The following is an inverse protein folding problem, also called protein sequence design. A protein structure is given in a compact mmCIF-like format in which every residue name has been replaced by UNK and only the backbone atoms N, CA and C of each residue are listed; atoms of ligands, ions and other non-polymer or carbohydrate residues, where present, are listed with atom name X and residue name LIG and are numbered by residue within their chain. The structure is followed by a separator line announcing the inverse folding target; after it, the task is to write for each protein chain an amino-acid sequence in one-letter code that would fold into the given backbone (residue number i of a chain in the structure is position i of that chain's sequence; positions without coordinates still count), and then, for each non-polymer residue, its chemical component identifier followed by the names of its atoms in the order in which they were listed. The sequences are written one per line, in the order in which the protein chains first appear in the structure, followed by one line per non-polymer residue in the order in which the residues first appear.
data_IF_982755601961
#
_entry.id   IF_982755601961
#
_cell.length_a   1.000
_cell.length_b   1.000
_cell.length_c   1.000
_cell.angle_alpha   90.00
_cell.angle_beta   90.00
_cell.angle_gamma   90.00
#
_symmetry.space_group_name_H-M   'P 1'
#
loop_
_entity.id
_entity.type
_entity.pdbx_description
1 polymer ?
#
# COMPACT_ATOMS: atom_id res chain seq x y z
N UNK A 1 22.62 -40.59 6.47
CA UNK A 1 21.25 -40.05 7.13
C UNK A 1 20.90 -40.33 5.87
N UNK A 2 19.72 -41.06 5.63
CA UNK A 2 19.07 -41.13 4.46
C UNK A 2 18.35 -40.29 4.08
N UNK A 3 18.56 -39.42 2.76
CA UNK A 3 16.97 -38.29 3.01
C UNK A 3 15.71 -38.71 2.89
N UNK A 4 14.70 -37.76 3.43
CA UNK A 4 13.73 -37.85 3.36
C UNK A 4 13.21 -38.26 1.27
N UNK A 5 12.23 -38.92 1.62
CA UNK A 5 11.57 -38.89 0.01
C UNK A 5 11.13 -37.58 -0.61
N UNK A 6 10.84 -36.60 0.35
CA UNK A 6 10.95 -34.98 -0.39
C UNK A 6 12.02 -34.53 -0.65
N UNK A 7 12.91 -34.66 0.28
CA UNK A 7 13.95 -33.99 -0.27
C UNK A 7 14.96 -34.59 -1.55
N UNK A 8 14.71 -35.61 -1.90
CA UNK A 8 14.73 -36.73 -3.18
C UNK A 8 14.14 -35.84 -4.02
N UNK A 9 12.94 -36.03 -4.23
CA UNK A 9 12.24 -35.45 -4.96
C UNK A 9 12.19 -33.69 -5.51
N UNK A 10 12.71 -33.29 -4.21
CA UNK A 10 13.08 -31.61 -4.72
C UNK A 10 14.32 -31.73 -5.35
N UNK A 11 15.75 -33.04 -4.87
CA UNK A 11 16.62 -32.43 -5.69
C UNK A 11 16.50 -33.35 -7.33
N UNK A 12 15.60 -33.67 -7.52
CA UNK A 12 15.39 -34.14 -8.89
C UNK A 12 14.42 -33.45 -9.62
N UNK A 13 14.03 -32.67 -9.01
CA UNK A 13 13.13 -31.39 -9.54
C UNK A 13 14.35 -30.09 -9.51
N UNK A 14 15.39 -29.75 -9.25
CA UNK A 14 16.44 -28.82 -9.35
C UNK A 14 16.80 -29.54 -10.67
N UNK A 15 17.12 -30.40 -11.18
CA UNK A 15 18.01 -31.12 -11.94
C UNK A 15 19.08 -30.38 -12.45
N UNK A 16 18.86 -30.17 -14.11
CA UNK A 16 19.88 -30.35 -14.78
C UNK A 16 19.90 -28.34 -15.00
N UNK A 17 18.83 -27.89 -14.72
CA UNK A 17 18.60 -26.19 -15.03
C UNK A 17 18.36 -25.44 -14.24
N UNK A 18 18.68 -24.99 -13.24
CA UNK A 18 18.28 -24.70 -12.16
C UNK A 18 17.59 -23.30 -12.01
N UNK A 19 17.02 -22.49 -11.21
CA UNK A 19 16.70 -21.12 -11.39
C UNK A 19 18.03 -20.56 -11.01
N UNK A 20 18.14 -19.14 -12.14
CA UNK A 20 18.85 -18.36 -11.45
C UNK A 20 18.85 -17.80 -10.26
N UNK A 21 20.00 -17.45 -9.48
CA UNK A 21 20.18 -16.97 -7.76
C UNK A 21 19.43 -15.93 -8.30
N UNK A 22 19.16 -15.45 -6.68
CA UNK A 22 18.73 -13.77 -6.23
C UNK A 22 19.13 -12.63 -6.77
N UNK A 23 20.72 -12.96 -6.62
CA UNK A 23 21.76 -11.72 -6.61
C UNK A 23 22.11 -11.70 -7.93
N UNK A 24 21.81 -12.49 -9.04
CA UNK A 24 21.97 -11.79 -10.21
C UNK A 24 20.82 -11.38 -10.86
N UNK A 25 20.56 -10.52 -11.94
CA UNK A 25 19.86 -10.09 -12.91
C UNK A 25 19.61 -10.95 -14.09
N UNK A 26 18.70 -11.06 -14.30
CA UNK A 26 18.20 -11.42 -15.98
C UNK A 26 18.59 -10.78 -16.73
N UNK A 27 18.70 -10.88 -17.73
CA UNK A 27 19.00 -10.33 -19.43
C UNK A 27 17.58 -9.50 -19.74
N UNK A 28 16.42 -9.92 -18.95
CA UNK A 28 15.35 -8.95 -19.16
C UNK A 28 15.32 -7.92 -18.25
N UNK A 29 15.54 -8.48 -16.67
CA UNK A 29 15.83 -7.53 -15.76
C UNK A 29 17.07 -6.04 -16.52
N UNK A 30 18.10 -7.04 -16.64
CA UNK A 30 19.62 -6.05 -17.05
C UNK A 30 18.55 -4.60 -17.95
N UNK A 31 17.68 -5.39 -19.23
CA UNK A 31 17.59 -4.54 -20.35
C UNK A 31 16.29 -3.60 -19.78
N UNK A 32 15.14 -4.02 -19.08
CA UNK A 32 13.94 -3.32 -18.38
C UNK A 32 15.33 -2.30 -17.31
N UNK A 33 16.13 -2.19 -16.98
CA UNK A 33 16.86 -1.40 -15.99
C UNK A 33 17.77 -0.39 -16.67
N UNK A 34 18.21 -0.83 -17.94
CA UNK A 34 18.85 0.01 -18.50
C UNK A 34 18.13 0.87 -19.10
N UNK A 35 16.56 0.44 -19.48
CA UNK A 35 15.81 1.58 -20.07
C UNK A 35 15.03 2.35 -19.62
N UNK A 36 14.82 1.62 -18.16
CA UNK A 36 14.35 2.98 -17.06
C UNK A 36 15.20 3.91 -16.74
N UNK A 37 17.00 3.61 -16.71
CA UNK A 37 17.91 4.90 -16.28
C UNK A 37 17.49 5.08 -17.52
N UNK A 38 17.68 5.09 -19.00
CA UNK A 38 17.93 5.87 -20.19
C UNK A 38 17.30 6.80 -20.00
N UNK A 39 15.31 6.22 -19.95
CA UNK A 39 14.38 7.07 -19.90
C UNK A 39 14.09 8.71 -18.85
N UNK A 40 15.10 7.82 -17.35
CA UNK A 40 14.90 9.04 -16.37
C UNK A 40 16.22 10.03 -16.80
N UNK A 41 17.08 9.30 -17.08
CA UNK A 41 18.24 10.69 -17.83
C UNK A 41 17.60 11.34 -19.04
N UNK A 42 17.19 10.74 -19.98
CA UNK A 42 16.76 11.71 -20.65
C UNK A 42 15.87 12.46 -20.64
N UNK A 43 14.80 12.72 -19.46
CA UNK A 43 13.67 13.37 -18.95
C UNK A 43 14.67 13.90 -18.18
N UNK A 44 15.56 13.97 -17.12
CA UNK A 44 16.29 15.07 -16.48
C UNK A 44 17.46 16.02 -17.34
N UNK A 45 18.02 15.46 -18.50
CA UNK A 45 19.10 16.24 -19.56
C UNK A 45 17.88 17.05 -20.23
N UNK A 46 16.57 16.68 -20.24
CA UNK A 46 15.34 17.22 -21.30
C UNK A 46 15.03 18.58 -20.46
N UNK A 47 15.26 18.77 -19.26
CA UNK A 47 14.65 19.74 -17.99
C UNK A 47 16.16 21.00 -18.49
N UNK A 48 17.59 20.42 -19.00
CA UNK A 48 18.24 21.94 -19.25
C UNK A 48 18.11 22.12 -20.81
N UNK A 49 18.00 20.68 -21.81
CA UNK A 49 18.43 21.30 -22.57
C UNK A 49 17.33 21.39 -23.78
N UNK A 50 15.92 20.92 -23.23
CA UNK A 50 14.55 21.35 -23.87
C UNK A 50 13.29 21.48 -23.05
N UNK A 51 13.45 22.62 -21.73
CA UNK A 51 12.65 22.59 -21.36
C UNK A 51 11.37 22.93 -22.10
N UNK A 52 10.94 23.79 -22.37
CA UNK A 52 9.73 24.09 -23.37
C UNK A 52 9.24 23.25 -23.59
N UNK A 53 9.67 21.88 -24.28
CA UNK A 53 9.10 20.72 -25.27
C UNK A 53 9.07 19.74 -23.77
N UNK A 54 9.97 19.72 -23.18
CA UNK A 54 9.72 18.28 -22.15
C UNK A 54 8.65 18.72 -20.82
N UNK A 55 9.00 19.59 -19.90
CA UNK A 55 7.90 20.50 -19.14
C UNK A 55 7.00 21.14 -19.88
N UNK A 56 7.22 22.48 -20.04
CA UNK A 56 5.74 23.22 -20.43
C UNK A 56 5.17 22.92 -21.40
N UNK A 57 5.06 22.33 -22.17
CA UNK A 57 3.77 21.65 -23.52
C UNK A 57 4.05 20.11 -22.84
N UNK A 58 4.39 19.44 -22.68
CA UNK A 58 4.95 17.82 -21.96
C UNK A 58 4.26 17.48 -20.69
N UNK A 59 5.30 17.18 -19.98
CA UNK A 59 4.74 17.52 -18.34
C UNK A 59 3.78 17.92 -17.62
N UNK A 60 3.70 19.53 -17.58
CA UNK A 60 2.89 20.40 -17.19
C UNK A 60 1.77 19.91 -17.40
N UNK A 61 1.30 20.39 -18.62
CA UNK A 61 -0.60 20.35 -18.78
C UNK A 61 -0.96 18.80 -18.16
N UNK A 62 0.17 17.90 -18.41
CA UNK A 62 -0.43 16.44 -17.93
C UNK A 62 -0.21 15.87 -16.43
N UNK A 63 0.27 16.68 -16.23
CA UNK A 63 1.08 16.03 -14.22
C UNK A 63 0.72 16.84 -13.28
N UNK A 64 1.61 18.78 -13.82
CA UNK A 64 1.39 19.73 -12.91
C UNK A 64 0.29 20.50 -12.94
N UNK A 65 -0.44 21.04 -14.13
CA UNK A 65 -1.42 21.60 -13.70
C UNK A 65 -2.60 20.92 -13.30
N UNK A 66 -3.51 19.50 -13.47
CA UNK A 66 -3.97 18.97 -12.68
C UNK A 66 -3.81 19.00 -11.33
N UNK A 67 -2.61 19.27 -10.90
CA UNK A 67 -2.23 19.05 -9.25
C UNK A 67 -2.55 20.33 -8.90
N UNK A 68 -2.32 21.68 -9.55
CA UNK A 68 -2.69 22.87 -8.55
C UNK A 68 -4.03 23.20 -9.15
N UNK A 69 -4.83 22.20 -10.13
CA UNK A 69 -6.29 22.53 -10.18
C UNK A 69 -6.93 21.87 -8.52
N UNK A 70 -6.03 20.68 -8.72
CA UNK A 70 -6.61 19.76 -7.28
C UNK A 70 -6.33 20.59 -5.87
N UNK A 71 -5.15 21.40 -5.99
CA UNK A 71 -4.90 22.21 -4.70
C UNK A 71 -5.86 23.29 -4.80
N UNK A 72 -6.23 24.07 -5.47
CA UNK A 72 -6.75 24.98 -5.44
C UNK A 72 -8.15 25.43 -4.84
N UNK A 73 -9.13 26.55 -5.06
CA UNK A 73 -10.04 26.32 -3.78
C UNK A 73 -11.47 25.93 -4.38
N UNK A 74 -11.11 24.91 -5.69
CA UNK A 74 -12.49 23.95 -6.25
C UNK A 74 -11.82 22.31 -6.05
N UNK A 75 -11.08 22.40 -5.02
CA UNK A 75 -10.72 21.09 -4.53
C UNK A 75 -10.98 19.61 -4.85
N UNK A 76 -11.26 19.44 -5.94
CA UNK A 76 -11.50 18.19 -7.09
C UNK A 76 -11.34 18.67 -8.32
N UNK A 77 -9.99 18.57 -9.17
CA UNK A 77 -9.84 17.85 -10.46
C UNK A 77 -10.05 16.41 -10.93
N UNK A 78 -10.65 16.27 -12.17
CA UNK A 78 -11.13 15.31 -12.53
C UNK A 78 -9.87 14.91 -13.71
N UNK A 79 -9.65 13.29 -13.57
CA UNK A 79 -8.51 12.89 -14.36
C UNK A 79 -8.84 12.29 -15.65
N UNK A 80 -8.05 12.88 -16.30
CA UNK A 80 -7.98 12.50 -17.89
C UNK A 80 -7.32 11.47 -18.19
N UNK A 81 -7.36 10.96 -19.12
CA UNK A 81 -7.20 9.44 -20.07
C UNK A 81 -5.33 9.38 -20.11
N UNK A 82 -4.76 10.50 -20.42
CA UNK A 82 -3.20 10.46 -20.36
C UNK A 82 -2.74 10.41 -19.25
N UNK A 83 -3.49 11.08 -18.30
CA UNK A 83 -3.13 10.88 -16.87
C UNK A 83 -3.02 9.58 -16.22
N UNK A 84 -4.23 9.49 -16.32
CA UNK A 84 -4.52 7.51 -16.07
C UNK A 84 -3.44 6.16 -16.44
N UNK A 85 -3.71 7.10 -17.81
CA UNK A 85 -2.50 6.16 -18.27
C UNK A 85 -0.92 5.82 -18.03
N UNK A 86 -0.40 7.15 -18.34
CA UNK A 86 1.02 8.02 -17.90
C UNK A 86 1.17 7.33 -16.07
N UNK A 87 0.23 7.12 -15.03
CA UNK A 87 0.51 6.64 -14.38
C UNK A 87 0.10 5.16 -13.85
N UNK A 88 -0.58 4.27 -14.64
CA UNK A 88 -0.81 2.98 -14.75
C UNK A 88 0.69 2.75 -15.05
N UNK A 89 0.55 3.21 -16.44
CA UNK A 89 2.89 2.93 -16.76
C UNK A 89 3.51 2.78 -15.97
N UNK A 90 3.73 4.29 -15.73
CA UNK A 90 4.73 4.33 -14.61
C UNK A 90 4.71 3.22 -13.30
N UNK A 91 3.44 2.96 -12.78
CA UNK A 91 2.98 1.98 -11.53
C UNK A 91 3.86 0.76 -11.99
N UNK A 92 3.34 -0.10 -13.23
CA UNK A 92 3.73 -1.21 -13.68
C UNK A 92 5.12 -1.57 -14.19
N UNK A 93 5.51 -0.40 -14.79
CA UNK A 93 7.76 -0.64 -14.51
C UNK A 93 7.83 -0.37 -13.35
N UNK A 94 7.60 0.97 -12.24
CA UNK A 94 8.39 0.71 -11.17
C UNK A 94 8.25 -0.76 -10.10
N UNK A 95 7.05 -2.33 -10.51
CA UNK A 95 7.20 -2.83 -10.05
C UNK A 95 8.22 -4.19 -10.76
N UNK A 96 8.46 -3.69 -11.51
CA UNK A 96 9.45 -4.45 -12.68
C UNK A 96 10.60 -4.27 -12.30
N UNK A 97 10.93 -2.74 -11.85
CA UNK A 97 12.32 -2.20 -11.69
C UNK A 97 12.64 -2.35 -10.27
N UNK A 98 11.79 -2.44 -9.23
CA UNK A 98 11.98 -2.11 -7.67
C UNK A 98 12.08 -3.76 -7.21
N UNK A 99 11.25 -4.43 -8.10
CA UNK A 99 11.38 -5.93 -7.92
C UNK A 99 12.96 -6.73 -8.10
N UNK A 100 13.52 -6.10 -8.78
CA UNK A 100 14.89 -7.14 -8.97
C UNK A 100 16.19 -6.03 -8.00
N UNK A 101 16.23 -4.70 -8.02
CA UNK A 101 16.79 -4.03 -7.01
C UNK A 101 16.63 -5.00 -5.34
N UNK A 102 15.33 -4.39 -5.17
CA UNK A 102 14.94 -4.88 -3.42
C UNK A 102 15.42 -6.48 -3.57
N UNK A 103 15.27 -7.41 -4.76
CA UNK A 103 15.83 -8.56 -4.70
C UNK A 103 17.65 -8.37 -4.64
N UNK A 104 18.02 -8.08 -5.26
CA UNK A 104 19.15 -7.43 -5.19
C UNK A 104 20.39 -6.59 -3.69
N UNK A 105 19.38 -6.14 -3.17
CA UNK A 105 19.78 -5.32 -1.89
C UNK A 105 19.19 -6.35 -1.05
N UNK A 106 18.80 -7.53 -1.15
CA UNK A 106 18.05 -8.39 -0.24
C UNK A 106 17.22 -8.02 0.82
N UNK A 107 16.22 -7.16 0.51
CA UNK A 107 15.43 -6.92 1.09
C UNK A 107 14.45 -8.11 1.53
N UNK A 108 13.97 -7.79 2.77
CA UNK A 108 12.83 -8.69 3.52
C UNK A 108 11.74 -8.76 2.37
N UNK A 109 11.02 -9.98 1.99
CA UNK A 109 9.86 -9.77 1.19
C UNK A 109 8.92 -10.88 1.69
N UNK A 110 8.41 -10.63 2.81
CA UNK A 110 7.72 -11.91 3.83
C UNK A 110 6.34 -10.57 4.23
N UNK A 111 5.61 -11.84 5.05
CA UNK A 111 4.31 -11.20 5.03
C UNK A 111 4.45 -9.54 6.66
N UNK A 112 5.90 -9.64 7.32
CA UNK A 112 6.18 -8.35 7.74
C UNK A 112 6.48 -7.39 7.26
N UNK A 113 7.25 -7.86 6.38
CA UNK A 113 7.58 -6.76 5.39
C UNK A 113 5.85 -5.69 4.54
N UNK A 114 5.08 -6.74 4.28
CA UNK A 114 3.65 -6.52 3.75
C UNK A 114 3.09 -5.47 5.24
N UNK A 115 2.87 -6.19 5.98
CA UNK A 115 2.47 -5.27 6.98
C UNK A 115 3.08 -4.16 7.79
N UNK A 116 4.67 -3.78 7.53
CA UNK A 116 5.38 -2.76 7.39
C UNK A 116 5.30 -1.59 6.17
N UNK A 117 4.58 -2.38 5.04
CA UNK A 117 4.40 -1.41 4.02
C UNK A 117 2.67 -0.96 3.95
N UNK A 118 1.96 -1.38 4.45
CA UNK A 118 0.45 -1.77 4.33
C UNK A 118 0.34 0.32 5.38
N UNK A 119 1.14 0.00 6.72
CA UNK A 119 1.08 0.75 7.03
C UNK A 119 1.24 2.39 6.70
N UNK A 120 2.15 2.09 5.75
CA UNK A 120 2.76 3.64 5.04
C UNK A 120 1.15 3.41 3.26
N UNK A 121 1.00 2.61 3.05
CA UNK A 121 -0.31 2.96 2.40
C UNK A 121 -1.53 3.09 3.01
N UNK A 122 -1.65 3.52 4.46
CA UNK A 122 -2.34 4.11 5.31
C UNK A 122 -2.11 5.38 5.46
N UNK A 123 -0.43 5.99 6.12
CA UNK A 123 -0.70 6.94 5.98
C UNK A 123 -0.56 8.11 4.65
N UNK A 124 -0.55 7.34 3.57
CA UNK A 124 -1.29 8.82 2.35
C UNK A 124 -2.03 8.91 2.74
N UNK A 125 -3.28 8.51 2.57
CA UNK A 125 -4.99 8.53 2.65
C UNK A 125 -5.33 9.50 4.21
N UNK A 126 -4.48 9.61 5.09
CA UNK A 126 -4.45 10.00 6.63
C UNK A 126 -3.79 11.48 6.31
N UNK A 127 -2.83 11.69 5.45
CA UNK A 127 -2.73 13.08 5.40
C UNK A 127 -3.41 13.82 3.98
N UNK A 128 -4.07 12.72 3.14
CA UNK A 128 -4.34 13.22 2.27
C UNK A 128 -6.39 13.68 2.62
N UNK A 129 -7.01 13.01 3.78
CA UNK A 129 -7.77 13.80 4.31
C UNK A 129 -7.53 15.27 5.02
N UNK A 130 -6.62 14.92 5.21
CA UNK A 130 -6.60 16.22 5.90
C UNK A 130 -6.20 17.78 4.96
N UNK A 131 -5.91 16.97 4.01
CA UNK A 131 -5.53 18.19 2.92
C UNK A 131 -7.38 18.27 2.41
N UNK A 132 -8.05 17.34 1.92
CA UNK A 132 -9.54 17.50 1.39
C UNK A 132 -10.25 18.68 2.97
N UNK A 133 -9.41 18.14 4.24
CA UNK A 133 -10.12 19.02 4.72
C UNK A 133 -9.26 20.76 5.19
N UNK A 134 -8.41 20.86 4.19
CA UNK A 134 -8.04 22.19 4.31
C UNK A 134 -6.65 22.82 5.50
N UNK A 135 -7.01 21.94 5.67
CA UNK A 135 -5.63 21.77 6.80
C UNK A 135 -4.17 22.59 6.81
N UNK A 136 -3.69 21.82 5.13
CA UNK A 136 -2.22 22.21 4.78
C UNK A 136 -2.94 23.70 4.50
N UNK A 137 -1.90 25.14 4.54
CA UNK A 137 -1.84 26.25 3.99
C UNK A 137 -1.63 25.88 2.55
N UNK A 138 -2.32 27.00 1.86
CA UNK A 138 -1.88 27.21 0.32
C UNK A 138 -0.61 27.12 -0.07
N UNK A 139 0.38 27.02 0.45
CA UNK A 139 2.24 26.82 -0.09
C UNK A 139 2.05 25.69 0.29
N UNK A 140 1.84 25.02 0.75
CA UNK A 140 2.03 23.80 1.12
C UNK A 140 0.90 22.76 0.50
N UNK A 141 -0.30 22.72 0.09
CA UNK A 141 -1.13 21.94 0.09
C UNK A 141 -0.69 20.87 -1.02
N UNK A 142 -0.22 21.41 -2.31
CA UNK A 142 0.20 20.27 -3.50
C UNK A 142 1.04 19.12 -3.14
N UNK A 143 1.91 19.01 -1.57
CA UNK A 143 2.69 18.24 -1.58
C UNK A 143 1.56 16.95 -0.99
N UNK A 144 0.66 17.23 -0.53
CA UNK A 144 -0.77 16.18 -0.15
C UNK A 144 -1.53 15.64 -1.50
N UNK A 145 -0.92 16.01 -2.36
CA UNK A 145 -1.79 15.81 -3.31
C UNK A 145 -1.00 14.58 -4.34
N UNK A 146 -1.85 14.06 -5.09
CA UNK A 146 -1.11 13.05 -6.01
C UNK A 146 -1.07 13.19 -7.67
N UNK A 147 0.62 13.22 -7.76
CA UNK A 147 1.49 11.89 -7.15
C UNK A 147 2.51 12.61 -6.12
N UNK A 148 2.21 13.61 -5.84
CA UNK A 148 3.68 13.54 -5.21
C UNK A 148 3.47 13.77 -3.95
N UNK A 149 2.51 13.10 -3.07
CA UNK A 149 2.37 12.58 -1.29
C UNK A 149 3.33 11.71 -1.74
N UNK A 150 2.95 10.78 -2.69
CA UNK A 150 3.36 9.73 -2.69
C UNK A 150 5.25 9.02 -2.77
N UNK A 151 5.51 10.41 -3.37
CA UNK A 151 6.84 10.48 -3.78
C UNK A 151 7.54 11.30 -2.77
N UNK A 152 7.01 12.10 -1.43
CA UNK A 152 7.92 12.41 -0.37
C UNK A 152 7.97 11.71 0.66
N UNK A 153 6.48 10.93 0.39
CA UNK A 153 6.19 9.62 1.63
C UNK A 153 7.68 8.64 1.01
N UNK A 154 7.98 7.84 0.45
CA UNK A 154 8.56 7.10 -0.35
C UNK A 154 10.03 7.36 -0.08
N UNK A 155 10.16 8.62 -0.07
CA UNK A 155 11.44 9.26 0.90
C UNK A 155 11.62 8.82 2.21
N UNK A 156 10.71 9.23 2.31
CA UNK A 156 10.54 8.72 4.38
C UNK A 156 10.67 7.65 4.58
N UNK A 157 10.39 6.76 3.80
CA UNK A 157 10.19 5.62 3.52
C UNK A 157 11.64 4.36 3.32
N UNK A 158 12.10 4.69 2.21
CA UNK A 158 13.79 5.09 1.98
C UNK A 158 14.61 4.87 2.74
N UNK A 159 14.68 6.45 3.15
CA UNK A 159 15.33 7.35 4.16
C UNK A 159 15.28 6.18 5.22
N UNK A 160 14.18 5.48 5.86
CA UNK A 160 14.16 4.83 6.97
C UNK A 160 14.59 3.44 6.93
N UNK A 161 14.20 2.89 5.73
CA UNK A 161 14.99 1.24 5.28
C UNK A 161 15.99 1.41 5.34
N UNK A 162 17.19 2.55 4.90
CA UNK A 162 18.84 2.70 4.92
C UNK A 162 19.03 2.89 5.93
N UNK A 163 18.61 3.73 6.61
CA UNK A 163 19.12 3.91 7.94
C UNK A 163 19.09 2.51 9.27
N UNK A 164 17.62 2.40 8.91
CA UNK A 164 17.30 1.02 9.95
C UNK A 164 18.49 -0.20 9.52
N UNK A 165 18.58 -0.58 8.11
CA UNK A 165 19.54 -1.38 7.60
C UNK A 165 20.98 -0.77 8.11
N UNK A 166 21.29 0.18 7.82
CA UNK A 166 22.85 0.86 8.19
C UNK A 166 23.03 1.03 9.64
N UNK A 167 22.38 1.11 10.30
CA UNK A 167 22.37 0.58 12.07
C UNK A 167 22.44 -0.48 12.40
N UNK A 168 21.70 -1.29 11.37
CA UNK A 168 21.55 -2.64 12.30
C UNK A 168 22.97 -3.50 11.68
N UNK A 169 23.70 -2.97 10.12
CA UNK A 169 24.65 -3.61 9.80
C UNK A 169 25.72 -3.65 11.04
N UNK A 170 26.07 -2.32 11.62
CA UNK A 170 26.90 -2.31 12.41
C UNK A 170 27.54 -3.52 13.50
N UNK A 171 26.30 -4.37 13.55
CA UNK A 171 26.48 -5.56 14.89
C UNK A 171 25.98 -7.16 14.13
N UNK A 172 25.94 -7.27 12.60
CA UNK A 172 25.85 -8.49 12.13
C UNK A 172 26.20 -9.72 12.52
N UNK A 173 27.42 -9.59 13.28
CA UNK A 173 28.27 -10.46 14.29
C UNK A 173 27.74 -11.53 14.79
N UNK A 174 26.81 -11.25 15.45
CA UNK A 174 25.64 -12.45 16.40
C UNK A 174 24.42 -12.05 16.35
N UNK A 175 23.44 -12.83 16.76
CA UNK A 175 21.89 -12.49 17.26
C UNK A 175 21.93 -12.64 18.58
N UNK A 176 22.76 -11.88 19.43
CA UNK A 176 22.97 -11.92 20.85
C UNK A 176 22.12 -10.47 21.25
N UNK A 177 20.74 -11.29 22.42
CA UNK A 177 20.43 -10.02 23.43
C UNK A 177 20.89 -8.84 23.55
N UNK A 178 21.89 -8.96 23.72
CA UNK A 178 23.17 -7.47 23.51
C UNK A 178 23.38 -6.93 22.66
N UNK A 179 23.18 -7.45 21.18
CA UNK A 179 23.60 -6.85 20.13
C UNK A 179 22.09 -6.10 19.63
N UNK A 180 21.28 -6.70 20.02
CA UNK A 180 19.63 -6.61 19.78
C UNK A 180 19.23 -5.27 20.55
N UNK A 181 19.72 -5.22 21.74
CA UNK A 181 19.59 -4.20 22.48
C UNK A 181 20.34 -2.81 22.38
N UNK A 182 21.64 -3.00 21.55
CA UNK A 182 21.89 -1.78 21.08
C UNK A 182 21.91 -1.69 19.87
N UNK A 183 21.08 -2.17 18.77
CA UNK A 183 20.14 -1.54 17.60
C UNK A 183 19.15 -0.71 18.28
N UNK A 184 18.44 -1.38 19.32
CA UNK A 184 17.24 -0.56 19.65
C UNK A 184 17.42 0.81 20.37
N UNK A 185 18.79 0.70 21.36
CA UNK A 185 18.98 1.93 21.75
C UNK A 185 19.69 3.08 20.56
N UNK A 186 20.54 2.55 19.65
CA UNK A 186 20.75 3.69 18.66
C UNK A 186 19.12 3.93 17.66
N UNK A 187 18.82 2.88 16.91
CA UNK A 187 17.25 3.45 16.27
C UNK A 187 16.30 3.82 16.80
N UNK A 188 15.77 3.68 18.15
CA UNK A 188 14.87 4.30 18.64
C UNK A 188 14.99 5.38 19.34
N UNK A 189 16.06 6.34 19.23
CA UNK A 189 16.45 7.74 19.04
C UNK A 189 16.45 8.66 17.68
N UNK A 190 16.81 7.65 16.95
CA UNK A 190 16.80 8.06 15.18
C UNK A 190 15.18 8.14 14.97
N UNK A 191 14.93 6.98 14.87
CA UNK A 191 13.23 6.83 14.45
C UNK A 191 12.04 8.37 15.41
N UNK A 192 12.52 8.15 16.76
CA UNK A 192 11.78 9.13 17.29
C UNK A 192 12.36 11.12 16.96
N UNK A 193 13.46 11.44 16.46
CA UNK A 193 13.94 12.08 16.21
C UNK A 193 13.14 12.95 14.36
N UNK A 194 13.39 11.64 13.77
CA UNK A 194 12.45 11.44 12.21
C UNK A 194 10.80 11.95 12.45
N UNK A 195 10.32 10.95 13.78
CA UNK A 195 8.85 11.35 13.85
C UNK A 195 8.83 13.09 13.99
N UNK A 196 9.87 13.61 14.73
CA UNK A 196 9.81 15.25 15.37
C UNK A 196 10.28 15.67 14.15
N UNK A 197 10.92 15.50 13.40
CA UNK A 197 11.00 16.14 12.02
C UNK A 197 9.91 16.57 10.68
N UNK A 198 9.30 15.19 10.86
CA UNK A 198 8.05 14.90 9.92
C UNK A 198 7.03 15.78 10.87
N UNK A 199 6.81 15.63 11.74
CA UNK A 199 5.34 16.57 12.81
C UNK A 199 6.36 17.80 12.35
N UNK A 200 7.31 18.36 12.44
CA UNK A 200 7.49 19.85 12.57
C UNK A 200 7.36 20.26 10.91
N UNK A 201 7.72 19.44 10.10
CA UNK A 201 8.18 19.89 8.50
C UNK A 201 6.48 19.88 8.06
N UNK A 202 5.71 18.90 8.42
CA UNK A 202 4.38 18.62 7.52
C UNK A 202 3.38 19.11 8.23
N UNK A 203 3.21 19.21 9.65
CA UNK A 203 2.03 19.49 10.50
C UNK A 203 1.88 21.09 11.29
N UNK A 204 3.73 21.30 11.75
CA UNK A 204 3.21 22.19 12.32
C UNK A 204 2.87 23.44 11.91
N UNK A 205 3.49 23.54 10.50
CA UNK A 205 2.87 25.13 9.74
C UNK A 205 1.88 25.23 10.05
N UNK A 206 0.87 24.27 9.45
CA UNK A 206 -0.52 24.29 9.50
C UNK A 206 -1.14 25.14 10.40
N UNK A 207 -0.21 24.83 11.92
CA UNK A 207 -1.31 25.47 13.30
C UNK A 207 -1.17 26.75 13.11
N UNK A 208 -0.73 27.88 12.55
CA UNK A 208 -0.54 29.30 12.10
C UNK A 208 -1.33 29.89 11.35
N UNK A 209 -2.10 28.91 10.79
CA UNK A 209 -3.28 29.08 9.94
C UNK A 209 -4.60 29.35 10.21
N UNK A 210 -4.56 28.28 11.48
CA UNK A 210 -5.65 27.91 11.78
C UNK A 210 -6.21 28.71 13.43
N UNK A 211 -6.25 30.03 13.49
CA UNK A 211 -6.92 30.50 14.74
C UNK A 211 -7.69 30.21 15.62
N UNK A 212 -8.51 29.32 15.40
CA UNK A 212 -9.63 28.79 16.19
C UNK A 212 -9.43 27.21 16.23
N UNK A 213 -8.27 26.71 16.57
CA UNK A 213 -7.92 25.36 16.40
C UNK A 213 -7.45 25.10 17.91
N UNK A 214 -8.06 23.99 17.97
CA UNK A 214 -8.17 23.11 19.79
C UNK A 214 -6.19 22.77 19.82
N UNK A 215 -6.05 22.83 20.99
CA UNK A 215 -4.48 21.89 20.86
C UNK A 215 -4.21 21.05 21.96
N UNK A 216 -5.26 20.45 22.23
CA UNK A 216 -5.76 18.84 22.96
C UNK A 216 -5.52 18.14 22.45
N UNK A 217 -5.59 17.77 21.54
CA UNK A 217 -5.67 16.64 20.42
C UNK A 217 -4.68 16.66 19.61
N UNK A 218 -3.91 17.87 19.03
CA UNK A 218 -2.67 18.05 18.69
C UNK A 218 -1.46 17.35 19.65
N UNK A 219 -1.46 17.59 21.15
CA UNK A 219 -0.43 17.29 22.17
C UNK A 219 -0.58 15.88 22.66
N UNK A 220 -2.04 14.89 22.48
CA UNK A 220 -2.31 13.72 22.82
C UNK A 220 -2.01 12.99 21.82
N UNK A 221 -1.91 13.63 20.52
CA UNK A 221 -1.61 12.90 19.29
C UNK A 221 -0.29 12.75 19.07
N UNK A 222 0.60 13.54 19.29
CA UNK A 222 2.22 13.47 19.54
C UNK A 222 2.54 12.47 20.50
N UNK A 223 2.26 12.61 21.31
CA UNK A 223 2.04 11.32 22.93
C UNK A 223 1.77 10.27 22.57
N UNK A 224 0.85 10.20 21.91
CA UNK A 224 -0.08 9.17 21.31
C UNK A 224 1.08 8.16 20.05
N UNK A 225 1.46 8.97 18.99
CA UNK A 225 2.29 8.40 18.33
C UNK A 225 3.79 7.75 18.65
N UNK A 226 4.58 8.67 19.54
CA UNK A 226 5.32 8.18 20.13
C UNK A 226 5.22 7.21 21.28
N UNK A 227 4.29 6.99 21.86
CA UNK A 227 3.79 5.49 22.68
C UNK A 227 4.04 4.32 21.28
N UNK A 228 2.72 4.90 20.21
CA UNK A 228 2.62 3.96 19.44
C UNK A 228 4.05 3.53 18.54
N UNK A 229 4.73 4.38 18.62
CA UNK A 229 6.77 4.41 17.64
C UNK A 229 7.42 2.83 18.79
N UNK A 230 7.42 3.54 20.40
CA UNK A 230 8.07 2.75 21.14
C UNK A 230 7.22 1.61 21.38
N UNK A 231 5.79 1.26 21.06
CA UNK A 231 5.20 0.14 21.58
C UNK A 231 5.73 -1.26 19.99
N UNK A 232 4.93 -0.37 19.20
CA UNK A 232 5.43 -1.50 18.07
C UNK A 232 7.05 -2.01 17.37
N UNK A 233 7.99 -1.00 18.07
CA UNK A 233 9.30 -1.21 18.13
C UNK A 233 9.88 -2.48 18.65
N UNK A 234 9.45 -2.33 20.36
CA UNK A 234 9.35 -3.19 21.22
C UNK A 234 8.95 -4.55 20.82
N UNK A 235 7.37 -4.63 20.32
CA UNK A 235 6.78 -5.78 19.77
C UNK A 235 7.41 -6.49 19.09
N UNK A 236 8.01 -6.05 17.95
CA UNK A 236 8.85 -6.51 16.31
C UNK A 236 9.86 -6.59 16.48
N UNK A 237 10.41 -7.17 18.13
CA UNK A 237 12.00 -7.03 18.54
C UNK A 237 12.79 -8.18 17.45
N UNK A 238 11.92 -9.40 17.58
CA UNK A 238 12.62 -10.49 16.33
C UNK A 238 12.61 -10.35 14.98
N UNK A 239 12.18 -8.68 14.39
CA UNK A 239 11.59 -9.20 13.58
C UNK A 239 12.85 -7.92 12.56
N UNK A 240 13.04 -8.20 11.13
CA UNK A 240 14.01 -7.77 10.39
C UNK A 240 14.23 -6.16 10.71
N UNK A 241 15.63 -5.23 10.91
CA UNK A 241 15.93 -4.06 11.44
C UNK A 241 15.21 -3.11 10.47
N UNK A 242 15.09 -3.45 9.34
CA UNK A 242 14.54 -2.72 7.82
C UNK A 242 13.03 -2.60 8.47
N UNK A 243 12.49 -3.70 8.42
CA UNK A 243 11.02 -4.01 8.78
C UNK A 243 10.35 -3.33 9.76
N UNK A 244 11.26 -3.57 10.71
CA UNK A 244 10.94 -3.00 12.02
C UNK A 244 10.72 -1.12 12.14
N UNK A 245 11.99 -0.85 11.30
CA UNK A 245 11.98 0.83 11.87
C UNK A 245 10.77 1.12 10.75
N UNK A 246 10.24 1.01 9.42
CA UNK A 246 9.61 1.08 8.54
C UNK A 246 8.11 0.70 9.23
N UNK A 247 7.62 -0.18 9.77
CA UNK A 247 6.68 -0.61 10.36
C UNK A 247 6.02 0.35 11.50
N UNK A 248 7.37 0.46 12.94
CA UNK A 248 7.17 1.44 13.88
C UNK A 248 6.79 3.04 13.87
N UNK A 249 7.80 3.49 12.44
CA UNK A 249 7.32 5.17 11.49
C UNK A 249 6.28 5.19 11.32
N UNK A 250 5.62 4.10 10.43
CA UNK A 250 4.43 3.99 9.52
C UNK A 250 3.13 4.21 10.38
N UNK A 251 3.48 3.34 11.44
CA UNK A 251 2.15 2.93 12.64
C UNK A 251 2.11 4.48 13.04
N UNK A 252 3.37 5.23 13.58
CA UNK A 252 3.41 6.36 14.69
C UNK A 252 2.69 7.42 13.80
N UNK A 253 2.93 7.75 12.77
CA UNK A 253 3.20 8.57 11.90
C UNK A 253 1.44 8.75 11.39
N UNK A 254 0.92 7.75 11.16
CA UNK A 254 -0.65 7.54 11.56
C UNK A 254 -1.36 7.36 12.13
N UNK A 255 -0.84 7.42 13.01
CA UNK A 255 -1.86 7.76 14.24
C UNK A 255 -1.73 9.12 15.07
N UNK A 256 -0.39 9.83 14.56
CA UNK A 256 -0.63 11.25 14.73
C UNK A 256 -1.46 11.94 13.67
N UNK A 257 -1.51 11.64 12.15
CA UNK A 257 -2.61 12.45 11.50
C UNK A 257 -3.87 11.63 11.80
N UNK A 258 -4.60 11.04 12.52
CA UNK A 258 -5.75 10.35 12.80
C UNK A 258 -6.25 11.07 14.26
N UNK A 259 -4.98 11.21 14.66
CA UNK A 259 -5.29 12.28 16.03
C UNK A 259 -5.71 13.64 15.47
N UNK A 260 -5.37 14.25 14.32
CA UNK A 260 -5.97 15.44 13.30
C UNK A 260 -6.93 15.61 12.93
N UNK A 261 -7.55 14.06 12.60
CA UNK A 261 -8.53 14.59 12.27
C UNK A 261 -9.69 14.13 13.29
N UNK A 262 -9.33 13.56 14.90
CA UNK A 262 -10.07 13.70 15.92
C UNK A 262 -10.38 15.73 16.32
N UNK A 263 -9.00 15.82 16.16
CA UNK A 263 -8.80 17.35 16.46
C UNK A 263 -9.62 18.24 15.71
N UNK A 264 -9.88 17.97 14.13
CA UNK A 264 -10.80 18.74 13.40
C UNK A 264 -12.46 18.50 13.84
N UNK A 265 -12.95 17.24 14.22
CA UNK A 265 -13.79 16.92 14.63
C UNK A 265 -14.49 17.45 15.89
N UNK A 266 -13.15 17.92 16.74
CA UNK A 266 -13.71 18.67 18.00
C UNK A 266 -13.71 19.89 18.29
N UNK A 267 -12.67 20.39 17.06
CA UNK A 267 -12.93 22.15 16.87
C UNK A 267 -12.51 22.31 15.41
N UNK A 268 -13.46 22.12 14.70
CA UNK A 268 -13.25 22.25 13.22
C UNK A 268 -12.68 24.07 12.88
N UNK A 269 -11.87 24.12 11.97
CA UNK A 269 -11.12 25.03 11.67
C UNK A 269 -12.07 25.55 10.03
N UNK A 270 -11.95 26.93 9.95
CA UNK A 270 -12.38 27.49 8.62
C UNK A 270 -11.86 26.76 7.24
N UNK A 271 -13.20 26.25 6.71
CA UNK A 271 -12.70 25.75 5.35
C UNK A 271 -13.01 26.62 3.82
N UNK A 272 -11.92 26.85 3.50
CA UNK A 272 -12.17 28.11 2.08
C UNK A 272 -13.24 27.28 0.98
N UNK A 273 -13.23 25.76 0.96
CA UNK A 273 -14.03 25.12 -0.06
C UNK A 273 -15.42 24.99 0.82
N UNK A 274 -15.86 25.52 1.57
CA UNK A 274 -17.38 25.90 1.97
C UNK A 274 -18.12 24.70 2.29
N UNK A 275 -17.58 23.01 2.25
CA UNK A 275 -17.74 22.13 2.07
C UNK A 275 -17.95 21.47 3.15
N UNK A 276 -19.32 22.13 4.43
CA UNK A 276 -19.67 21.81 5.78
C UNK A 276 -20.78 20.73 5.73
N UNK A 277 -20.79 19.42 5.40
CA UNK A 277 -21.59 18.95 6.07
C UNK A 277 -21.91 18.80 7.39
N UNK A 278 -23.31 19.64 8.04
CA UNK A 278 -23.72 19.82 9.43
C UNK A 278 -23.78 19.20 10.26
N UNK A 279 -23.23 17.18 9.52
CA UNK A 279 -23.38 15.44 10.63
C UNK A 279 -22.47 15.23 10.29
N UNK A 280 -21.24 14.69 11.74
CA UNK A 280 -20.67 13.97 11.47
C UNK A 280 -21.52 12.43 11.17
N UNK A 281 -21.33 11.85 10.52
CA UNK A 281 -21.57 10.67 10.23
C UNK A 281 -20.75 9.39 10.48
N UNK A 282 -20.69 8.37 11.71
CA UNK A 282 -19.80 7.10 12.02
C UNK A 282 -20.02 5.80 11.50
N UNK A 283 -21.97 6.01 11.04
CA UNK A 283 -22.12 4.13 10.47
C UNK A 283 -21.51 3.85 9.16
N UNK A 284 -21.11 4.38 8.16
CA UNK A 284 -19.81 4.47 7.11
C UNK A 284 -18.88 3.90 7.73
N UNK A 285 -18.68 3.65 8.69
CA UNK A 285 -17.54 2.63 9.36
C UNK A 285 -18.05 1.30 9.25
N UNK A 286 -19.01 1.23 9.90
CA UNK A 286 -19.37 -0.32 10.04
C UNK A 286 -19.50 -1.29 8.64
N UNK A 287 -20.23 0.29 7.75
CA UNK A 287 -20.25 -0.91 6.57
C UNK A 287 -19.00 -0.93 5.69
N UNK A 288 -18.11 -0.18 5.69
CA UNK A 288 -17.14 -0.32 4.63
C UNK A 288 -15.97 -1.46 5.47
N UNK A 289 -15.89 -1.21 6.59
CA UNK A 289 -14.55 -1.85 7.64
C UNK A 289 -15.21 -2.99 8.00
N UNK A 290 -17.20 -3.45 8.45
CA UNK A 290 -17.22 -4.29 8.90
C UNK A 290 -17.44 -5.48 7.92
N UNK A 291 -18.18 -4.88 6.58
CA UNK A 291 -18.68 -6.15 5.51
C UNK A 291 -17.31 -6.55 5.42
N UNK A 292 -16.31 -5.99 5.09
CA UNK A 292 -15.11 -6.34 4.45
C UNK A 292 -14.29 -7.19 5.11
N UNK A 293 -14.22 -7.03 6.73
CA UNK A 293 -13.66 -7.67 7.60
C UNK A 293 -14.71 -9.13 7.92
N UNK A 294 -15.42 -9.17 8.14
CA UNK A 294 -16.75 -10.37 8.14
C UNK A 294 -16.14 -11.04 7.38
N UNK A 295 -16.09 -10.95 5.54
CA UNK A 295 -15.25 -11.68 4.59
C UNK A 295 -14.24 -12.43 4.74
N UNK A 296 -13.01 -10.77 5.39
CA UNK A 296 -11.50 -11.52 5.59
C UNK A 296 -11.52 -12.64 6.50
N UNK A 297 -12.61 -12.57 8.06
CA UNK A 297 -12.47 -13.59 8.90
C UNK A 297 -13.19 -15.00 8.36
N UNK A 298 -14.17 -15.19 7.76
CA UNK A 298 -14.31 -15.98 6.69
C UNK A 298 -13.65 -16.56 6.08
N UNK A 299 -12.68 -15.85 5.09
CA UNK A 299 -11.54 -16.14 4.61
C UNK A 299 -10.52 -16.81 5.29
N UNK A 300 -9.99 -15.90 6.45
CA UNK A 300 -8.86 -16.64 7.32
C UNK A 300 -9.57 -17.59 7.77
N UNK A 301 -10.72 -18.39 8.70
CA UNK A 301 -11.43 -19.34 9.55
C UNK A 301 -10.61 -20.57 8.29
N UNK A 302 -11.04 -20.14 7.02
CA UNK A 302 -11.02 -21.20 6.11
C UNK A 302 -9.90 -21.81 5.84
N UNK A 303 -9.04 -21.01 5.67
CA UNK A 303 -6.94 -21.58 5.32
C UNK A 303 -6.59 -21.59 6.43
N UNK A 304 -6.64 -20.86 7.53
CA UNK A 304 -5.76 -20.97 8.93
C UNK A 304 -5.78 -22.60 9.18
N UNK A 305 -5.96 -23.56 9.15
CA UNK A 305 -5.08 -24.47 9.74
C UNK A 305 -4.57 -25.17 8.65
N UNK A 306 -4.32 -25.24 7.01
CA UNK A 306 -3.65 -25.03 5.92
C UNK A 306 -2.90 -24.40 6.19
N UNK A 307 -2.20 -22.98 6.71
CA UNK A 307 -1.70 -22.26 6.61
C UNK A 307 -0.87 -22.85 8.06
N UNK A 308 -1.25 -23.50 9.14
CA UNK A 308 -0.32 -23.82 10.22
C UNK A 308 0.40 -25.01 9.83
N UNK A 309 -0.15 -25.62 8.93
CA UNK A 309 0.35 -27.37 8.60
C UNK A 309 1.23 -27.07 7.97
N UNK A 310 1.12 -25.81 6.66
CA UNK A 310 2.56 -25.44 5.77
C UNK A 310 3.78 -24.61 6.89
N UNK A 311 3.27 -23.98 7.54
CA UNK A 311 4.42 -23.72 8.17
C UNK A 311 5.08 -24.40 9.44
N UNK A 312 4.21 -25.40 9.76
CA UNK A 312 4.97 -26.71 10.40
C UNK A 312 6.00 -27.42 9.69
N UNK A 313 6.20 -27.25 8.29
CA UNK A 313 6.63 -28.03 7.55
C UNK A 313 8.07 -27.51 6.53
N UNK A 314 8.04 -25.91 7.10
CA UNK A 314 9.12 -24.96 6.53
C UNK A 314 8.92 -24.15 5.27
N UNK A 315 7.96 -24.98 4.93
CA UNK A 315 7.55 -23.88 3.62
C UNK A 315 6.55 -22.71 3.60
N UNK A 316 6.67 -22.26 2.62
CA UNK A 316 6.01 -20.69 2.22
C UNK A 316 4.55 -20.78 1.18
N UNK A 317 3.63 -20.82 1.82
CA UNK A 317 2.54 -21.07 0.53
C UNK A 317 2.77 -20.29 -0.46
N UNK A 318 2.14 -20.57 -1.68
CA UNK A 318 2.74 -20.30 -3.19
C UNK A 318 3.92 -20.30 -3.59
N UNK A 319 5.35 -20.19 -3.37
CA UNK A 319 6.27 -20.33 -3.16
C UNK A 319 6.91 -21.50 -3.51
N UNK A 320 7.63 -21.73 -4.67
CA UNK A 320 8.42 -22.97 -4.56
C UNK A 320 9.58 -23.10 -3.89
N UNK A 321 9.98 -24.53 -3.82
CA UNK A 321 11.54 -24.49 -2.82
C UNK A 321 12.48 -23.90 -3.80
N UNK A 322 13.75 -23.47 -2.78
CA UNK A 322 15.12 -23.16 -3.58
C UNK A 322 15.38 -23.96 -4.30
N UNK A 323 15.50 -23.48 -5.65
CA UNK A 323 16.74 -23.20 -7.29
C UNK A 323 15.40 -24.46 -8.13
N UNK A 324 13.99 -24.65 -8.20
CA UNK A 324 13.34 -25.13 -8.39
C UNK A 324 12.62 -24.78 -9.39
N UNK A 325 12.56 -24.26 -10.84
CA UNK A 325 12.07 -24.03 -11.66
C UNK A 325 10.34 -24.04 -11.48
N UNK A 326 9.43 -23.32 -12.23
CA UNK A 326 7.85 -23.51 -12.72
C UNK A 326 7.71 -24.10 -13.85
N UNK A 327 8.54 -24.48 -14.14
CA UNK A 327 8.43 -25.52 -15.25
C UNK A 327 8.86 -26.80 -15.29
N UNK A 328 9.68 -27.26 -14.45
CA UNK A 328 10.23 -28.36 -13.59
C UNK A 328 8.97 -29.02 -12.79
N UNK A 329 8.39 -27.28 -12.16
CA UNK A 329 7.26 -28.37 -11.14
C UNK A 329 6.28 -28.74 -12.07
N UNK A 330 5.22 -28.38 -13.05
CA UNK A 330 4.50 -28.63 -14.00
C UNK A 330 4.50 -29.77 -14.53
N UNK A 331 6.03 -30.01 -14.84
CA UNK A 331 6.24 -31.53 -15.90
C UNK A 331 6.55 -32.53 -14.73
N UNK A 332 6.30 -32.33 -13.53
CA UNK A 332 6.55 -33.39 -12.56
C UNK A 332 5.18 -33.82 -12.53
N UNK A 333 4.14 -33.19 -12.68
CA UNK A 333 2.73 -33.55 -12.87
C UNK A 333 2.25 -34.81 -11.39
N UNK A 334 2.11 -36.01 -11.23
CA UNK A 334 1.43 -36.55 -10.24
C UNK A 334 2.72 -36.32 -8.85
N UNK A 335 3.50 -36.15 -9.51
CA UNK A 335 4.92 -36.89 -8.21
C UNK A 335 4.40 -35.25 -7.55
N UNK A 336 4.35 -34.80 -7.58
CA UNK A 336 4.27 -33.28 -6.86
C UNK A 336 2.90 -32.78 -5.95
N UNK A 337 1.85 -34.45 -6.32
CA UNK A 337 0.35 -33.81 -5.38
C UNK A 337 0.77 -34.37 -4.10
N UNK A 338 1.67 -35.08 -3.63
CA UNK A 338 2.01 -35.56 -2.28
C UNK A 338 2.52 -34.25 -1.86
N UNK A 339 3.57 -33.26 -2.44
CA UNK A 339 4.20 -32.44 -1.91
C UNK A 339 3.22 -30.98 -1.11
N UNK A 340 3.51 -30.53 0.30
CA UNK A 340 3.18 -29.83 1.13
C UNK A 340 2.70 -28.44 -0.19
N UNK A 341 3.30 -28.07 -0.31
CA UNK A 341 3.15 -26.92 -1.49
C UNK A 341 2.09 -26.80 -1.98
N UNK A 342 1.97 -27.95 -3.11
CA UNK A 342 1.11 -28.32 -3.86
C UNK A 342 -0.60 -28.99 -3.15
N UNK A 343 -0.62 -29.32 -1.82
CA UNK A 343 -1.58 -29.94 -1.45
C UNK A 343 -2.04 -28.41 -0.17
N UNK A 344 -1.52 -27.61 -0.03
CA UNK A 344 -2.14 -26.78 1.12
C UNK A 344 -1.81 -25.34 0.93
N UNK A 345 -0.89 -25.15 -0.26
CA UNK A 345 -1.06 -23.92 -0.53
C UNK A 345 -2.35 -22.64 -0.94
N UNK A 346 -3.31 -23.54 -1.48
CA UNK A 346 -4.46 -23.10 -2.20
C UNK A 346 -4.99 -22.39 -1.05
N UNK A 347 -4.95 -22.87 0.04
CA UNK A 347 -6.35 -22.72 0.87
C UNK A 347 -5.24 -21.75 2.05
N UNK A 348 -4.12 -22.00 2.27
CA UNK A 348 -2.94 -21.52 3.16
C UNK A 348 -3.15 -19.81 2.75
N UNK A 349 -3.05 -19.62 1.59
CA UNK A 349 -3.46 -18.26 0.32
C UNK A 349 -4.36 -17.40 1.14
N UNK A 350 -5.47 -18.14 1.60
CA UNK A 350 -6.79 -17.36 1.94
C UNK A 350 -6.47 -16.76 3.10
N UNK A 351 -5.38 -17.65 4.12
CA UNK A 351 -5.18 -17.32 5.26
C UNK A 351 -4.11 -16.38 5.59
N UNK A 352 -3.23 -15.94 4.24
CA UNK A 352 -2.28 -15.03 4.14
C UNK A 352 -2.65 -13.56 3.97
N UNK A 353 -1.60 -13.11 5.19
CA UNK A 353 -1.83 -11.66 5.07
C UNK A 353 -2.39 -10.41 3.44
N UNK A 354 -1.11 -11.20 2.62
CA UNK A 354 -1.35 -10.94 1.59
C UNK A 354 -2.87 -10.83 0.73
N UNK A 355 -3.07 -12.03 0.44
CA UNK A 355 -4.95 -11.95 -0.06
C UNK A 355 -5.88 -11.21 0.87
N UNK A 356 -5.82 -11.40 2.48
CA UNK A 356 -6.61 -10.86 3.11
C UNK A 356 -6.45 -9.00 3.09
N UNK A 357 -5.31 -8.14 2.80
CA UNK A 357 -5.20 -7.41 2.61
C UNK A 357 -5.80 -6.90 1.22
N UNK A 358 -5.53 -7.54 0.40
CA UNK A 358 -6.00 -7.49 -1.05
C UNK A 358 -7.23 -6.99 -1.13
N UNK A 359 -8.06 -8.07 -0.44
CA UNK A 359 -9.53 -8.25 -0.33
C UNK A 359 -10.53 -7.22 0.47
N UNK A 360 -9.49 -6.77 1.83
CA UNK A 360 -10.11 -6.15 2.41
C UNK A 360 -9.98 -4.82 1.65
N UNK A 361 -8.91 -4.16 1.12
CA UNK A 361 -8.45 -3.22 0.46
C UNK A 361 -9.72 -2.61 -0.92
N UNK A 362 -9.64 -4.00 -1.85
CA UNK A 362 -10.55 -3.52 -2.51
C UNK A 362 -12.32 -3.52 -2.37
N UNK A 363 -12.30 -4.15 -1.14
CA UNK A 363 -13.62 -4.42 -0.80
C UNK A 363 -14.61 -3.13 -0.37
N UNK A 364 -13.59 -2.58 0.44
CA UNK A 364 -13.39 -0.80 1.50
C UNK A 364 -13.64 0.34 0.39
N UNK A 365 -12.75 0.08 -0.36
CA UNK A 365 -12.73 1.11 -1.63
C UNK A 365 -14.74 1.39 -2.25
N UNK A 366 -14.86 0.11 -2.76
CA UNK A 366 -16.10 -0.40 -3.38
C UNK A 366 -17.07 0.27 -2.38
N UNK A 367 -17.39 -0.38 -1.49
CA UNK A 367 -17.94 0.18 -0.02
C UNK A 367 -18.60 1.56 -0.01
N UNK A 368 -16.82 2.34 0.70
CA UNK A 368 -17.12 3.64 0.33
C UNK A 368 -17.18 4.23 -0.63
N UNK A 369 -16.88 4.19 -2.13
CA UNK A 369 -17.89 4.91 -3.17
C UNK A 369 -19.10 4.75 -2.71
N UNK A 370 -19.74 3.36 -2.91
CA UNK A 370 -20.98 3.25 -3.04
C UNK A 370 -21.84 3.90 -1.60
N UNK A 371 -21.25 3.92 -1.00
CA UNK A 371 -21.73 4.97 0.50
C UNK A 371 -21.70 6.42 0.09
N UNK A 372 -20.91 6.93 -0.52
CA UNK A 372 -20.37 8.35 -0.87
C UNK A 372 -21.23 8.78 -1.52
N UNK A 373 -21.56 7.93 -2.76
CA UNK A 373 -22.81 8.40 -3.76
C UNK A 373 -24.01 8.13 -3.72
N UNK A 374 -24.11 6.92 -3.23
CA UNK A 374 -26.00 6.73 -2.85
C UNK A 374 -26.30 7.63 -1.72
N UNK A 375 -25.80 7.32 -0.41
CA UNK A 375 -26.49 8.34 0.65
C UNK A 375 -25.71 9.52 0.80
N UNK A 376 -24.39 10.16 0.49
CA UNK A 376 -24.29 11.38 0.81
C UNK A 376 -24.18 12.76 -0.20
N UNK A 377 -24.26 12.32 -1.51
CA UNK A 377 -24.57 12.64 -2.94
C UNK A 377 -23.06 13.33 -3.48
N UNK A 378 -21.68 12.61 -3.13
CA UNK A 378 -20.01 12.32 -3.74
C UNK A 378 -20.86 12.22 -5.05
N UNK A 379 -19.82 12.46 -5.94
CA UNK A 379 -19.16 12.43 -7.58
C UNK A 379 -18.18 11.49 -7.51
N UNK A 380 -18.05 10.55 -8.30
CA UNK A 380 -16.97 9.51 -8.91
C UNK A 380 -16.11 10.72 -9.84
N UNK A 381 -14.77 10.63 -9.33
CA UNK A 381 -13.39 11.20 -10.22
C UNK A 381 -13.12 10.45 -11.11
N UNK A 382 -13.24 9.24 -11.06
CA UNK A 382 -12.67 8.51 -11.92
C UNK A 382 -13.32 8.12 -13.44
N UNK A 383 -13.01 8.32 -14.65
CA UNK A 383 -13.74 8.25 -15.96
C UNK A 383 -14.56 6.52 -15.87
N UNK A 384 -13.71 5.66 -15.86
CA UNK A 384 -14.11 3.87 -15.67
C UNK A 384 -14.99 4.07 -14.82
N UNK A 385 -14.93 4.23 -13.39
CA UNK A 385 -15.93 3.91 -12.26
C UNK A 385 -17.31 4.65 -12.07
N UNK A 386 -17.22 5.85 -13.29
CA UNK A 386 -18.22 6.28 -12.93
C UNK A 386 -19.41 5.94 -14.25
N UNK A 387 -18.80 5.30 -15.19
CA UNK A 387 -19.35 4.69 -16.26
C UNK A 387 -20.11 3.46 -15.93
N UNK A 388 -19.06 2.85 -14.87
CA UNK A 388 -20.43 1.95 -14.13
C UNK A 388 -21.23 2.10 -13.02
N UNK A 389 -21.29 3.14 -12.70
CA UNK A 389 -22.62 3.59 -11.92
C UNK A 389 -23.36 4.06 -12.69
N UNK A 390 -23.04 4.82 -13.86
CA UNK A 390 -24.33 5.60 -14.76
C UNK A 390 -25.10 4.24 -15.01
N UNK A 391 -24.15 2.97 -15.45
CA UNK A 391 -25.12 1.51 -15.89
C UNK A 391 -25.80 1.18 -14.84
N UNK A 392 -25.14 1.30 -13.34
CA UNK A 392 -25.51 0.61 -12.45
C UNK A 392 -27.28 1.80 -12.38
N UNK A 393 -27.17 2.71 -12.61
CA UNK A 393 -29.04 3.72 -12.33
C UNK A 393 -29.80 3.28 -14.00
N UNK A 394 -29.04 2.94 -15.16
CA UNK A 394 -29.83 2.71 -16.22
C UNK A 394 -30.44 1.17 -15.91
N UNK A 395 -29.95 0.26 -14.94
CA UNK A 395 -30.55 -0.73 -14.61
C UNK A 395 -31.64 -0.19 -13.41
N UNK A 396 -31.24 0.28 -12.76
CA UNK A 396 -32.59 0.96 -11.49
C UNK A 396 -33.60 1.50 -12.38
N UNK A 397 -33.30 2.20 -13.19
CA UNK A 397 -34.34 2.51 -14.34
C UNK A 397 -35.35 1.59 -14.58
N UNK A 398 -34.73 0.99 -15.34
CA UNK A 398 -35.22 -0.47 -16.01
C UNK A 398 -35.54 -1.41 -14.80
N UNK A 399 -35.46 -1.28 -13.88
CA UNK A 399 -36.04 -2.54 -12.61
C UNK A 399 -36.73 -1.43 -11.64
N UNK A 400 -37.30 -0.68 -11.75
CA UNK A 400 -38.25 0.64 -11.10
C UNK A 400 -37.43 0.34 -9.74
N UNK A 401 -36.52 0.50 -9.67
CA UNK A 401 -35.71 0.48 -8.14
C UNK A 401 -35.53 1.92 -7.73
N UNK A 402 -36.25 2.58 -7.00
CA UNK A 402 -35.61 4.18 -6.70
C UNK A 402 -34.64 3.72 -5.31
N UNK A 403 -33.94 3.19 -5.19
CA UNK A 403 -32.78 3.25 -4.11
C UNK A 403 -31.54 3.50 -4.66
N UNK A 404 -30.94 4.49 -4.65
CA UNK A 404 -29.93 4.76 -5.04
C UNK A 404 -29.36 5.72 -6.29
N UNK A 405 -28.48 5.96 -6.54
CA UNK A 405 -27.70 6.46 -7.82
C UNK A 405 -27.38 5.76 -8.67
N UNK A 406 -27.25 3.83 -8.16
CA UNK A 406 -26.85 2.52 -8.77
C UNK A 406 -25.22 2.47 -8.64
N UNK A 407 -24.39 3.04 -7.42
CA UNK A 407 -23.22 2.78 -7.05
C UNK A 407 -22.70 1.33 -6.39
N UNK A 408 -23.95 0.64 -5.88
CA UNK A 408 -24.53 -0.58 -6.03
C UNK A 408 -23.70 -1.17 -7.19
N UNK A 409 -23.49 -1.39 -8.02
CA UNK A 409 -23.27 -1.87 -9.21
C UNK A 409 -21.33 -1.63 -9.28
N UNK A 410 -20.99 -0.65 -8.97
CA UNK A 410 -19.59 -0.86 -8.72
C UNK A 410 -18.85 -1.79 -7.47
N UNK A 411 -19.96 -1.80 -6.37
CA UNK A 411 -19.12 -2.70 -5.59
C UNK A 411 -19.49 -4.17 -6.20
N UNK A 412 -20.30 -4.39 -7.13
CA UNK A 412 -20.31 -5.57 -7.43
C UNK A 412 -18.87 -5.99 -8.44
N UNK A 413 -18.85 -4.94 -9.15
CA UNK A 413 -17.87 -5.53 -10.46
C UNK A 413 -16.60 -5.35 -9.58
N UNK A 414 -16.10 -4.85 -8.11
CA UNK A 414 -14.92 -4.60 -7.43
C UNK A 414 -15.00 -5.69 -6.77
N UNK A 415 -15.99 -6.64 -6.09
CA UNK A 415 -15.68 -7.89 -5.53
C UNK A 415 -15.56 -8.74 -6.84
N UNK A 416 -16.23 -8.94 -7.88
CA UNK A 416 -16.36 -9.75 -9.14
C UNK A 416 -14.51 -9.81 -9.60
N UNK A 417 -13.70 -8.55 -9.35
CA UNK A 417 -12.69 -8.24 -10.09
C UNK A 417 -11.56 -8.78 -8.89
N UNK A 418 -11.69 -8.40 -7.83
CA UNK A 418 -11.13 -9.02 -6.47
C UNK A 418 -11.66 -10.29 -6.14
N UNK A 419 -12.79 -11.09 -6.81
CA UNK A 419 -12.61 -12.45 -6.40
C UNK A 419 -11.60 -12.89 -7.53
N UNK A 420 -11.87 -12.62 -8.79
CA UNK A 420 -10.58 -12.96 -10.06
C UNK A 420 -9.33 -13.05 -9.52
N UNK A 421 -8.91 -12.12 -9.21
CA UNK A 421 -7.60 -11.80 -8.76
C UNK A 421 -6.88 -12.51 -7.59
N UNK A 422 -7.76 -13.08 -6.73
CA UNK A 422 -7.72 -13.96 -5.54
C UNK A 422 -7.50 -15.35 -6.07
N UNK A 423 -8.61 -15.88 -6.95
CA UNK A 423 -8.60 -17.31 -7.23
C UNK A 423 -7.01 -17.07 -8.25
N UNK A 424 -6.70 -16.39 -9.36
CA UNK A 424 -5.64 -16.11 -9.66
C UNK A 424 -4.46 -16.56 -8.83
N UNK A 425 -4.51 -15.49 -8.06
CA UNK A 425 -3.10 -15.51 -6.65
C UNK A 425 -3.15 -16.87 -6.12
N UNK A 426 -4.28 -17.79 -6.02
CA UNK A 426 -4.02 -18.84 -5.00
C UNK A 426 -3.66 -20.01 -5.73
N UNK A 427 -4.07 -19.98 -7.29
CA UNK A 427 -3.57 -21.04 -8.31
C UNK A 427 -2.48 -20.61 -8.69
N UNK A 428 -1.58 -19.49 -9.10
CA UNK A 428 -0.38 -19.18 -9.31
C UNK A 428 0.37 -19.69 -8.00
N UNK A 429 1.82 -20.61 -8.55
CA UNK A 429 2.88 -20.81 -7.62
C UNK A 429 3.59 -20.01 -8.40
N UNK A 430 5.09 -19.42 -7.33
CA UNK A 430 5.83 -18.23 -7.90
C UNK A 430 7.13 -18.69 -7.75
N UNK A 431 8.55 -18.60 -8.08
CA UNK A 431 9.65 -19.17 -7.87
C UNK A 431 10.14 -18.25 -6.80
N UNK A 432 11.05 -18.66 -6.26
CA UNK A 432 11.34 -18.18 -4.30
C UNK A 432 12.14 -16.81 -5.64
N UNK A 433 12.52 -16.38 -6.39
CA UNK A 433 13.55 -15.61 -6.56
C UNK A 433 12.15 -14.35 -7.13
N UNK A 434 10.99 -14.64 -7.51
CA UNK A 434 9.77 -13.99 -7.46
C UNK A 434 8.91 -13.65 -6.26
N UNK A 435 9.34 -13.84 -5.30
CA UNK A 435 8.95 -13.11 -4.08
C UNK A 435 9.06 -11.44 -4.03
N UNK A 436 9.56 -10.86 -4.62
CA UNK A 436 9.55 -9.36 -4.41
C UNK A 436 8.20 -8.97 -5.42
N UNK A 437 7.99 -9.81 -6.65
CA UNK A 437 7.52 -9.62 -7.51
C UNK A 437 6.00 -9.52 -7.06
N UNK A 438 5.86 -10.57 -6.31
CA UNK A 438 4.69 -11.19 -6.06
C UNK A 438 4.20 -10.05 -4.82
N UNK A 439 4.59 -9.84 -3.67
CA UNK A 439 4.79 -8.64 -2.94
C UNK A 439 4.15 -7.09 -3.36
N UNK A 440 5.48 -6.80 -4.62
CA UNK A 440 4.42 -5.65 -5.13
C UNK A 440 3.26 -5.42 -6.17
N UNK A 441 3.17 -6.19 -6.33
CA UNK A 441 1.85 -6.59 -7.22
C UNK A 441 0.66 -6.69 -6.02
N UNK A 442 0.97 -7.29 -4.94
CA UNK A 442 0.14 -6.89 -3.88
C UNK A 442 0.01 -5.97 -3.13
N UNK A 443 1.20 -4.84 -3.14
CA UNK A 443 1.01 -3.64 -2.78
C UNK A 443 0.18 -2.42 -4.10
N UNK A 444 0.27 -2.72 -5.24
CA UNK A 444 -0.24 -1.99 -6.31
C UNK A 444 -1.50 -2.28 -6.27
N UNK A 445 -2.08 -3.49 -5.95
CA UNK A 445 -3.82 -3.49 -5.67
C UNK A 445 -4.12 -3.01 -4.69
N UNK A 446 -3.30 -2.76 -3.26
CA UNK A 446 -3.51 -1.89 -2.06
C UNK A 446 -3.67 -0.53 -2.72
N UNK A 447 -2.41 -0.46 -2.99
CA UNK A 447 -2.56 1.07 -3.56
C UNK A 447 -4.05 2.06 -4.39
N UNK A 448 -4.38 1.21 -4.99
CA UNK A 448 -5.04 1.23 -5.69
C UNK A 448 -7.15 1.13 -5.20
N UNK A 449 -6.95 0.14 -3.84
CA UNK A 449 -8.62 -0.30 -3.51
C UNK A 449 -8.29 0.70 -1.76
N UNK A 450 -7.00 0.20 -1.41
CA UNK A 450 -6.94 0.50 0.51
C UNK A 450 -6.75 1.86 0.54
N UNK A 451 -6.37 2.68 -0.23
CA UNK A 451 -5.68 4.26 -0.44
C UNK A 451 -7.07 4.94 -0.63
N UNK A 452 -7.58 4.82 -1.54
CA UNK A 452 -8.89 5.46 -2.24
C UNK A 452 -10.09 5.36 -1.07
N UNK A 453 -10.31 3.89 -0.90
CA UNK A 453 -11.16 3.64 -0.17
C UNK A 453 -11.08 3.98 1.22
N UNK A 454 -9.66 4.35 2.00
CA UNK A 454 -9.75 5.10 3.12
C UNK A 454 -9.68 6.93 3.60
N UNK A 455 -9.48 7.17 2.15
CA UNK A 455 -9.73 8.46 1.74
C UNK A 455 -10.99 9.12 1.80
N UNK A 456 -11.73 8.49 0.92
CA UNK A 456 -13.30 8.39 0.95
C UNK A 456 -13.76 8.02 2.41
N UNK A 457 -13.59 7.10 2.76
CA UNK A 457 -14.43 6.72 4.22
C UNK A 457 -13.95 8.12 5.10
N UNK A 458 -12.67 8.58 4.79
CA UNK A 458 -12.15 9.82 5.98
C UNK A 458 -12.59 11.08 5.88
N UNK A 459 -12.93 11.23 4.09
CA UNK A 459 -14.36 12.66 3.95
C UNK A 459 -15.45 12.54 4.36
N UNK A 460 -15.74 11.07 4.18
CA UNK A 460 -17.32 11.12 4.74
C UNK A 460 -17.37 11.27 6.15
N UNK A 461 -16.26 10.80 7.15
CA UNK A 461 -16.26 11.19 8.33
C UNK A 461 -16.40 12.12 8.89
N UNK A 462 -15.50 13.07 8.22
CA UNK A 462 -15.20 14.67 8.49
C UNK A 462 -15.87 15.74 7.74
N UNK A 463 -16.59 15.25 6.98
CA UNK A 463 -17.70 16.15 6.21
C UNK A 463 -17.21 16.50 4.90
N UNK A 464 -16.00 16.28 4.37
CA UNK A 464 -15.48 17.02 3.60
C UNK A 464 -15.48 17.09 2.21
#
# INVERSE_FOLDING_TARGET
MAMSGLEQLEQQLIGDDPVLPCEEYSSVEKTTLWLALLALSSVFVGFFVANDFIWTDGLKPIVWDPIMEDAGSAGDAAYNPMNTLLYTFSMLASVVVLQALFRKANIPADDKMLLALLAWVCLAPVLRVLEDADFFSSEMDWLFISPIIHLHLAVWLVGLAFISHYVASQWDASSTDKIENKVRKALLPILSLALFFHWSLLYQPAYSVHDSMGFTWVRLGILASYIALFWTFVKTREWPAITRGILSFGVAASVLGLFHWVQFLSTPWAQESARVLDTVSLWPLLVVFGIPGIICYFMHRYGRDDALQLQLTGYEAGVLPAGIRIKSWEDAGEEIQRHPVELLSRNALLASPMVLAMVFGQLCDGFATMVGIDFFGYGEKHVVSNQVIVYGGEINDALGVDFGEGAWLFVLVKAALIGAITYMFIEMKVEKRQRHIRLLIVLAVLIVGLAPGLRDIGRLMLGV
#
